data_IF_199135523300
#
_entry.id   IF_199135523300
#
_cell.length_a   1.000
_cell.length_b   1.000
_cell.length_c   1.000
_cell.angle_alpha   90.00
_cell.angle_beta   90.00
_cell.angle_gamma   90.00
#
_symmetry.space_group_name_H-M   'P 1'
#
loop_
_entity.id
_entity.type
_entity.pdbx_description
1 polymer ?
#
# COMPACT_ATOMS: atom_id res chain seq x y z
N UNK A 1 -18.96 -9.39 -1.43
CA UNK A 1 -17.71 -9.83 -0.87
C UNK A 1 -16.73 -9.65 -1.62
N UNK A 2 -15.12 -9.76 -1.22
CA UNK A 2 -13.83 -9.05 -2.16
C UNK A 2 -13.83 -9.40 -3.18
N UNK A 3 -13.98 -10.91 -3.66
CA UNK A 3 -14.14 -11.03 -5.60
C UNK A 3 -14.94 -10.76 -6.00
N UNK A 4 -16.37 -9.36 -5.72
CA UNK A 4 -16.94 -8.88 -6.70
C UNK A 4 -16.77 -7.41 -6.50
N UNK A 5 -15.85 -6.62 -5.93
CA UNK A 5 -15.10 -5.67 -5.71
C UNK A 5 -14.47 -5.18 -7.69
N UNK A 6 -14.53 -4.12 -8.16
CA UNK A 6 -14.05 -3.84 -9.31
C UNK A 6 -12.50 -2.69 -8.88
N UNK A 7 -12.09 -2.44 -7.57
CA UNK A 7 -11.10 -1.54 -7.36
C UNK A 7 -11.22 -2.28 -5.87
N UNK A 8 -9.71 -2.09 -5.00
CA UNK A 8 -9.40 -2.52 -3.60
C UNK A 8 -9.01 -0.80 -3.56
N UNK A 9 -8.70 -0.02 -2.75
CA UNK A 9 -8.31 0.90 -2.07
C UNK A 9 -7.96 0.49 -0.83
N UNK A 10 -6.54 0.63 -0.46
CA UNK A 10 -5.93 -0.17 0.95
C UNK A 10 -4.98 0.46 1.29
N UNK A 11 -4.56 0.61 2.55
CA UNK A 11 -3.09 0.92 3.08
C UNK A 11 -2.10 -0.38 3.08
N UNK A 12 -1.19 -0.71 3.12
CA UNK A 12 -0.25 -1.68 3.63
C UNK A 12 -0.59 -2.81 4.35
N UNK A 13 -1.48 -3.96 4.49
CA UNK A 13 -2.17 -4.64 4.99
C UNK A 13 -2.66 -5.50 4.20
N UNK A 14 -3.42 -6.43 5.17
CA UNK A 14 -3.85 -8.18 4.93
C UNK A 14 -4.59 -7.76 3.39
N UNK A 15 -5.93 -6.36 3.86
CA UNK A 15 -7.26 -6.23 3.07
C UNK A 15 -5.83 -5.96 1.26
N UNK A 16 -5.22 -5.65 1.22
CA UNK A 16 -4.81 -5.93 -0.39
C UNK A 16 -4.13 -7.08 -0.71
N UNK A 17 -3.87 -7.61 0.44
CA UNK A 17 -3.10 -9.21 -0.18
C UNK A 17 -4.30 -9.90 -0.27
N UNK A 18 -5.66 -10.09 0.31
CA UNK A 18 -6.55 -10.68 -0.12
C UNK A 18 -7.52 -10.92 -1.39
N UNK A 19 -7.22 -9.20 -2.09
CA UNK A 19 -7.78 -8.38 -2.88
C UNK A 19 -6.76 -8.78 -4.46
N UNK A 20 -5.27 -9.31 -3.83
CA UNK A 20 -4.83 -9.28 -5.07
C UNK A 20 -4.90 -10.69 -5.30
N UNK A 21 -5.08 -11.79 -4.21
CA UNK A 21 -5.67 -13.25 -4.78
C UNK A 21 -7.09 -13.55 -5.11
N UNK A 22 -7.66 -12.55 -4.78
CA UNK A 22 -8.81 -12.33 -6.51
C UNK A 22 -8.94 -11.97 -7.31
N UNK A 23 -7.53 -11.55 -7.70
CA UNK A 23 -7.04 -10.64 -9.08
C UNK A 23 -8.25 -9.53 -9.15
N UNK A 24 -8.22 -8.88 -7.99
CA UNK A 24 -9.09 -7.29 -7.59
C UNK A 24 -7.70 -6.74 -7.99
N UNK A 25 -7.84 -5.43 -8.78
CA UNK A 25 -6.57 -4.25 -8.97
C UNK A 25 -7.08 -3.84 -7.48
N UNK A 26 -5.66 -3.51 -7.29
CA UNK A 26 -5.41 -2.86 -5.77
C UNK A 26 -4.84 -1.61 -5.88
N UNK A 27 -5.15 -0.10 -5.66
CA UNK A 27 -4.63 0.46 -5.43
C UNK A 27 -4.24 0.67 -3.60
N UNK A 28 -2.96 0.89 -3.59
CA UNK A 28 -1.86 0.98 -2.49
C UNK A 28 -1.75 2.32 -1.70
N UNK A 29 -1.75 2.68 -0.15
CA UNK A 29 -1.33 3.31 0.27
C UNK A 29 -0.01 3.49 1.49
N UNK A 30 1.40 3.69 1.00
CA UNK A 30 2.31 3.49 1.58
C UNK A 30 3.19 4.50 2.41
N UNK A 31 2.90 4.76 3.59
CA UNK A 31 3.58 6.05 4.44
C UNK A 31 5.16 5.00 4.74
N UNK A 32 4.48 5.01 6.24
CA UNK A 32 6.17 4.82 6.86
C UNK A 32 6.48 3.43 6.29
N UNK A 33 5.65 2.33 5.64
CA UNK A 33 5.80 1.46 4.81
C UNK A 33 7.31 1.78 3.56
N UNK A 34 7.24 0.59 3.29
CA UNK A 34 7.95 0.97 1.93
C UNK A 34 7.52 -0.63 0.60
N UNK A 35 7.22 -0.65 -0.48
CA UNK A 35 6.91 -2.09 -1.11
C UNK A 35 8.55 -2.90 -1.33
N UNK A 36 9.13 -2.84 -1.52
CA UNK A 36 10.71 -2.73 -1.49
C UNK A 36 11.27 -4.01 -0.54
N UNK A 37 10.54 -3.35 0.80
CA UNK A 37 10.53 -4.45 2.16
C UNK A 37 10.14 -6.33 1.30
N UNK A 38 9.12 -6.28 0.74
CA UNK A 38 9.13 -7.33 -0.24
C UNK A 38 7.22 -7.87 0.04
N UNK A 39 6.40 -6.83 0.71
CA UNK A 39 5.08 -6.65 1.18
C UNK A 39 4.10 -6.48 0.00
N UNK A 40 4.90 -6.41 -1.04
CA UNK A 40 3.56 -6.37 -2.29
C UNK A 40 2.77 -7.31 -2.31
N UNK A 41 1.21 -6.87 -2.89
CA UNK A 41 0.39 -7.81 -3.55
C UNK A 41 0.85 -8.18 -4.56
N UNK A 42 0.56 -9.78 -4.38
CA UNK A 42 1.18 -10.32 -5.39
C UNK A 42 0.37 -10.33 -7.11
N UNK A 43 1.03 -10.20 -8.07
CA UNK A 43 0.53 -9.65 -9.35
C UNK A 43 -0.27 -8.44 -9.18
N UNK A 44 0.14 -7.19 -8.74
CA UNK A 44 -0.60 -6.26 -8.94
C UNK A 44 0.38 -5.53 -9.48
N UNK A 45 0.10 -4.28 -9.87
CA UNK A 45 0.92 -2.97 -10.92
C UNK A 45 1.53 -1.91 -9.98
N UNK A 46 2.94 -1.92 -9.90
CA UNK A 46 3.59 -1.14 -9.05
C UNK A 46 3.33 0.55 -9.54
N UNK A 47 3.06 0.42 -10.43
CA UNK A 47 2.14 2.08 -10.59
C UNK A 47 1.31 2.01 -9.76
N UNK A 48 0.39 1.39 -8.87
CA UNK A 48 -0.84 1.23 -8.33
C UNK A 48 -0.33 1.55 -7.07
N UNK A 49 0.84 1.67 -6.48
CA UNK A 49 1.50 2.13 -4.90
C UNK A 49 1.45 3.35 -5.11
N UNK A 50 0.58 4.27 -3.96
CA UNK A 50 0.31 5.61 -4.08
C UNK A 50 1.36 5.82 -2.84
N UNK A 51 2.80 6.68 -2.56
CA UNK A 51 4.01 6.77 -1.80
C UNK A 51 4.37 8.17 -1.75
N UNK A 52 4.66 8.00 -0.67
CA UNK A 52 5.35 10.09 -0.05
C UNK A 52 6.56 9.32 -0.05
N UNK A 53 7.44 10.23 -0.63
CA UNK A 53 8.97 10.40 -0.03
C UNK A 53 9.00 10.73 1.02
N UNK A 54 9.87 10.15 1.85
CA UNK A 54 9.78 10.20 3.37
C UNK A 54 11.43 9.80 3.63
N UNK A 55 12.35 10.69 4.22
CA UNK A 55 13.54 10.36 4.22
C UNK A 55 14.03 9.16 5.58
N UNK A 56 12.92 8.44 6.44
CA UNK A 56 13.28 7.29 7.25
C UNK A 56 12.31 6.34 6.35
N UNK A 57 12.12 6.23 5.30
CA UNK A 57 11.17 5.14 4.87
C UNK A 57 12.33 3.48 4.55
N UNK A 58 11.84 2.31 5.11
CA UNK A 58 11.06 2.23 6.05
C UNK A 58 11.23 2.74 7.44
N UNK A 59 10.55 3.10 7.75
CA UNK A 59 10.75 4.18 9.10
C UNK A 59 10.50 3.27 10.09
N UNK A 60 9.73 2.09 10.15
CA UNK A 60 10.10 1.06 10.56
C UNK A 60 9.67 -0.27 9.90
N UNK A 61 9.87 -1.65 9.94
CA UNK A 61 9.74 -3.02 9.24
C UNK A 61 7.87 -2.93 8.72
N UNK A 62 7.76 -2.96 10.53
CA UNK A 62 5.98 -2.70 10.48
C UNK A 62 5.31 -1.65 10.76
N UNK A 63 5.77 -0.61 10.36
CA UNK A 63 4.55 0.54 10.46
C UNK A 63 4.26 1.07 12.26
N UNK A 64 5.49 0.32 12.84
CA UNK A 64 4.77 1.32 14.02
C UNK A 64 5.54 2.51 14.66
N UNK A 65 5.94 3.11 13.53
CA UNK A 65 6.15 4.29 14.23
C UNK A 65 5.52 5.06 12.87
N UNK A 66 4.68 6.24 14.02
CA UNK A 66 3.83 7.07 13.50
C UNK A 66 4.46 7.93 12.21
N UNK A 67 3.94 8.58 11.25
CA UNK A 67 4.57 9.47 10.32
C UNK A 67 3.23 9.90 9.64
N UNK A 68 3.27 11.45 10.07
CA UNK A 68 2.19 12.37 9.44
C UNK A 68 2.70 12.67 8.08
N UNK A 69 2.07 12.16 7.00
CA UNK A 69 1.62 12.62 5.87
C UNK A 69 1.21 13.64 5.32
N UNK A 70 1.07 14.56 5.03
CA UNK A 70 0.48 16.31 4.47
C UNK A 70 0.13 15.91 3.22
N UNK A 71 -1.47 15.55 3.31
CA UNK A 71 -1.48 15.84 1.32
C UNK A 71 -2.09 17.75 1.55
N UNK A 72 -0.92 18.53 0.96
CA UNK A 72 -1.36 19.84 0.77
C UNK A 72 -1.47 19.93 -0.85
N UNK A 73 -1.95 21.24 -1.17
CA UNK A 73 -2.29 21.85 -2.40
C UNK A 73 -0.78 21.36 -3.23
N UNK A 74 -0.55 20.48 -4.47
CA UNK A 74 0.63 20.66 -4.94
C UNK A 74 1.17 22.17 -5.24
#
# INVERSE_FOLDING_TARGET
FISHLDLMLSMDSGNMHLASLYGVPVVSIWGATHPFAGFYGFGQDPSNAIQADLYCRPCSVFGTRLVTVVIGPA
#
